data_IF_437783959832
#
_entry.id   IF_437783959832
#
_cell.length_a   1.000
_cell.length_b   1.000
_cell.length_c   1.000
_cell.angle_alpha   90.00
_cell.angle_beta   90.00
_cell.angle_gamma   90.00
#
_symmetry.space_group_name_H-M   'P 1'
#
loop_
_entity.id
_entity.type
_entity.pdbx_description
1 polymer ?
#
# COMPACT_ATOMS: atom_id res chain seq x y z
N UNK A 1 -7.87 16.71 13.35
CA UNK A 1 -7.25 15.61 12.73
C UNK A 1 -8.27 14.69 11.96
N UNK A 2 -7.79 14.12 10.34
CA UNK A 2 -8.47 13.87 10.02
C UNK A 2 -8.48 12.07 10.43
N UNK A 3 -9.67 11.70 10.42
CA UNK A 3 -10.00 9.78 10.58
C UNK A 3 -9.41 9.60 9.25
N UNK A 4 -8.76 8.40 9.28
CA UNK A 4 -8.26 7.65 8.46
C UNK A 4 -8.45 5.88 8.77
N UNK A 5 -8.38 5.39 7.51
CA UNK A 5 -8.85 4.01 7.44
C UNK A 5 -7.43 3.37 6.62
N UNK A 6 -6.43 2.78 7.19
CA UNK A 6 -5.46 1.70 6.19
C UNK A 6 -6.27 0.75 5.87
N UNK A 7 -6.35 0.82 4.54
CA UNK A 7 -6.44 -0.08 3.64
C UNK A 7 -5.55 -1.56 3.02
N UNK A 8 -4.37 -1.19 2.99
CA UNK A 8 -2.98 -1.70 2.67
C UNK A 8 -2.15 -0.91 2.74
N UNK A 9 -0.94 -2.10 3.92
CA UNK A 9 0.49 -1.35 3.86
C UNK A 9 1.25 -2.65 3.11
N UNK A 10 2.16 -1.95 2.27
CA UNK A 10 3.68 -2.93 1.41
C UNK A 10 4.22 -2.72 2.40
N UNK A 11 5.17 -3.71 2.26
CA UNK A 11 6.38 -3.14 2.66
C UNK A 11 7.54 -4.58 2.06
N UNK A 12 8.67 -4.34 2.51
CA UNK A 12 9.61 -5.22 1.60
C UNK A 12 10.96 -5.25 2.84
N UNK A 13 11.84 -6.68 2.36
CA UNK A 13 12.38 -6.54 3.72
C UNK A 13 14.00 -7.74 2.74
N UNK A 14 14.80 -7.81 3.19
CA UNK A 14 15.81 -9.15 2.95
C UNK A 14 15.92 -10.19 3.76
N UNK A 15 15.90 -11.49 3.24
CA UNK A 15 16.29 -12.25 4.29
C UNK A 15 18.04 -12.62 4.27
N UNK A 16 18.60 -11.85 3.89
CA UNK A 16 19.99 -12.09 3.74
C UNK A 16 20.61 -13.14 3.12
N UNK A 17 19.76 -13.80 2.42
CA UNK A 17 20.32 -15.09 1.59
C UNK A 17 19.42 -15.43 0.40
N UNK A 18 20.20 -16.32 -0.51
CA UNK A 18 19.83 -16.68 -1.75
C UNK A 18 18.73 -17.44 -1.52
N UNK A 19 17.94 -17.55 -1.96
CA UNK A 19 16.47 -18.65 -1.89
C UNK A 19 16.58 -19.44 -3.25
N UNK A 20 16.23 -20.71 -2.97
CA UNK A 20 15.98 -21.47 -4.24
C UNK A 20 14.70 -21.83 -3.60
N UNK A 21 14.03 -20.68 -5.12
CA UNK A 21 12.47 -21.01 -4.75
C UNK A 21 11.67 -22.10 -5.27
N UNK A 22 12.40 -23.26 -6.03
CA UNK A 22 11.92 -24.18 -6.47
C UNK A 22 12.10 -25.41 -5.17
N UNK A 23 12.77 -25.02 -4.11
CA UNK A 23 13.08 -26.05 -2.99
C UNK A 23 11.94 -25.18 -2.44
N UNK A 24 11.50 -24.31 -1.97
CA UNK A 24 10.78 -23.53 -1.34
C UNK A 24 9.26 -23.94 -1.29
N UNK A 25 8.90 -23.94 -2.65
CA UNK A 25 7.60 -24.11 -3.28
C UNK A 25 7.20 -25.77 -3.07
N UNK A 26 8.24 -26.40 -2.70
CA UNK A 26 7.62 -27.76 -2.99
C UNK A 26 7.52 -28.38 -0.97
N UNK A 27 8.51 -27.28 -0.35
CA UNK A 27 8.38 -27.46 1.40
C UNK A 27 7.23 -26.37 1.90
N UNK A 28 6.54 -25.35 1.43
CA UNK A 28 5.20 -24.87 1.89
C UNK A 28 4.07 -25.24 1.13
N UNK A 29 3.22 -25.48 1.74
CA UNK A 29 2.30 -25.78 1.40
C UNK A 29 1.23 -24.74 0.86
N UNK A 30 0.58 -24.42 0.25
CA UNK A 30 0.02 -23.65 -0.92
C UNK A 30 0.97 -22.89 -1.53
N UNK A 31 2.19 -22.69 -1.76
CA UNK A 31 3.22 -21.89 -2.22
C UNK A 31 3.21 -21.83 -3.95
N UNK A 32 2.72 -20.93 -4.31
CA UNK A 32 2.53 -20.95 -6.15
C UNK A 32 3.72 -20.27 -6.33
N UNK A 33 4.28 -20.65 -7.66
CA UNK A 33 5.76 -20.17 -8.28
C UNK A 33 5.90 -20.96 -9.73
N UNK A 34 5.52 -19.73 -10.58
CA UNK A 34 5.53 -20.16 -12.12
C UNK A 34 6.37 -19.06 -12.33
N UNK A 35 7.66 -19.25 -12.74
CA UNK A 35 8.71 -18.26 -13.45
C UNK A 35 8.53 -17.80 -14.70
N UNK A 36 7.36 -18.46 -15.44
CA UNK A 36 7.34 -17.77 -16.64
C UNK A 36 5.82 -16.84 -16.75
N UNK A 37 5.12 -16.68 -16.16
CA UNK A 37 4.17 -15.57 -16.01
C UNK A 37 4.76 -14.44 -14.71
N UNK A 38 5.79 -14.68 -13.62
CA UNK A 38 6.23 -14.36 -12.69
C UNK A 38 7.15 -14.60 -11.92
N UNK A 39 8.40 -13.93 -11.57
CA UNK A 39 9.69 -14.29 -11.21
C UNK A 39 9.77 -14.89 -9.37
N UNK A 40 8.74 -14.15 -9.09
CA UNK A 40 8.73 -14.33 -7.02
C UNK A 40 7.86 -15.49 -6.84
N UNK A 41 7.62 -16.25 -5.96
CA UNK A 41 7.21 -17.26 -5.55
C UNK A 41 5.99 -16.08 -4.30
N UNK A 42 4.48 -16.37 -4.77
CA UNK A 42 3.49 -16.08 -3.79
C UNK A 42 3.24 -17.18 -2.83
N UNK A 43 3.72 -16.24 -1.53
CA UNK A 43 2.48 -17.55 -0.29
C UNK A 43 1.86 -16.85 0.14
N UNK A 44 0.54 -17.21 0.68
CA UNK A 44 -1.04 -16.30 1.33
C UNK A 44 -0.82 -16.45 2.18
N UNK A 45 -0.94 -16.05 3.38
CA UNK A 45 -1.36 -16.38 4.65
C UNK A 45 -3.00 -15.98 4.83
N UNK A 46 -3.73 -16.49 6.11
CA UNK A 46 -5.14 -16.23 6.01
C UNK A 46 -5.27 -15.59 7.60
N UNK A 47 -3.81 -15.40 8.23
CA UNK A 47 -3.91 -14.80 9.99
C UNK A 47 -2.56 -14.37 10.10
N UNK A 48 -2.06 -13.30 9.98
CA UNK A 48 -3.27 -12.09 9.16
C UNK A 48 -3.08 -12.62 7.52
N UNK A 49 -4.38 -11.62 7.09
CA UNK A 49 -4.82 -12.21 5.38
C UNK A 49 -3.73 -11.26 4.54
N UNK A 50 -2.48 -11.96 4.20
CA UNK A 50 -1.49 -11.49 3.49
C UNK A 50 -1.04 -12.51 2.24
N UNK A 51 -0.68 -11.58 1.36
CA UNK A 51 0.66 -12.30 0.01
C UNK A 51 1.76 -11.65 0.67
N UNK A 52 2.63 -12.62 0.25
CA UNK A 52 4.30 -12.69 0.61
C UNK A 52 4.86 -12.94 -0.69
N UNK A 53 5.34 -12.24 -1.55
CA UNK A 53 6.38 -12.68 -2.52
C UNK A 53 7.81 -12.35 -1.92
N UNK A 54 8.19 -14.04 -2.42
CA UNK A 54 9.93 -14.54 -2.65
C UNK A 54 10.37 -14.32 -3.77
N UNK A 55 11.64 -13.43 -3.54
CA UNK A 55 12.54 -13.34 -4.53
C UNK A 55 13.83 -14.21 -4.68
N UNK A 56 14.09 -14.94 -5.79
CA UNK A 56 15.85 -15.25 -5.88
C UNK A 56 16.83 -14.94 -4.97
N UNK A 57 17.18 -13.40 -4.62
CA UNK A 57 17.84 -12.80 -4.58
C UNK A 57 17.28 -12.82 -3.00
N UNK A 58 16.70 -13.32 -2.38
CA UNK A 58 16.24 -13.44 -1.16
C UNK A 58 15.36 -12.15 -0.81
N UNK A 59 15.25 -11.02 -1.33
CA UNK A 59 14.11 -10.18 -1.51
C UNK A 59 12.44 -10.77 -1.11
N UNK A 60 12.24 -10.14 0.00
CA UNK A 60 10.70 -10.53 0.07
C UNK A 60 9.91 -9.23 0.08
N UNK A 61 8.75 -9.32 -0.13
CA UNK A 61 7.68 -8.16 -0.21
C UNK A 61 6.05 -8.97 0.25
N UNK A 62 5.71 -7.88 1.39
CA UNK A 62 4.26 -8.41 1.97
C UNK A 62 3.51 -7.47 1.60
N UNK A 63 2.15 -7.67 1.16
CA UNK A 63 1.35 -7.34 0.72
C UNK A 63 -0.31 -7.66 1.68
N UNK A 64 -1.24 -6.81 1.61
CA UNK A 64 -2.31 -7.28 2.11
C UNK A 64 -2.51 -6.72 3.65
N UNK A 65 -1.50 -6.41 4.22
CA UNK A 65 -1.61 -6.35 5.90
C UNK A 65 -2.09 -4.76 6.25
N UNK A 66 -3.28 -4.75 6.90
CA UNK A 66 -3.87 -3.23 7.42
C UNK A 66 -2.96 -2.74 8.39
N UNK A 67 -2.10 -3.05 8.70
CA UNK A 67 -1.05 -2.00 9.75
C UNK A 67 0.32 -2.81 9.72
N UNK A 68 1.26 -2.02 10.23
CA UNK A 68 2.93 -2.36 10.18
C UNK A 68 3.09 -3.63 11.40
N UNK A 69 2.06 -3.71 12.10
CA UNK A 69 2.20 -4.91 13.51
C UNK A 69 1.85 -5.96 12.40
N UNK A 70 0.54 -6.23 11.39
CA UNK A 70 0.27 -7.40 10.98
C UNK A 70 1.26 -7.92 9.68
N UNK A 71 1.96 -6.49 8.86
CA UNK A 71 3.04 -7.20 8.43
C UNK A 71 4.14 -7.86 8.69
N UNK A 72 4.82 -7.24 10.23
CA UNK A 72 5.85 -7.77 10.76
C UNK A 72 5.11 -9.04 11.32
N UNK A 73 4.19 -9.21 11.60
CA UNK A 73 3.76 -11.06 12.16
C UNK A 73 3.77 -12.13 10.77
N UNK A 74 3.25 -11.33 9.98
CA UNK A 74 3.44 -11.91 8.28
C UNK A 74 4.53 -12.85 7.95
N UNK A 75 5.63 -11.61 7.62
CA UNK A 75 7.00 -11.87 7.51
C UNK A 75 7.79 -12.87 8.72
N UNK A 76 7.12 -12.64 9.98
CA UNK A 76 7.91 -13.40 10.74
C UNK A 76 7.25 -14.59 10.56
N UNK A 77 5.82 -15.12 10.61
CA UNK A 77 5.55 -16.35 10.30
C UNK A 77 6.25 -17.14 9.02
N UNK A 78 6.38 -16.28 8.07
CA UNK A 78 7.20 -17.08 6.61
C UNK A 78 8.37 -17.52 6.89
N UNK A 79 9.26 -16.56 7.72
CA UNK A 79 10.70 -16.50 8.39
C UNK A 79 11.06 -17.98 8.89
N UNK A 80 9.85 -17.99 9.36
CA UNK A 80 9.52 -19.41 10.36
C UNK A 80 9.45 -20.55 9.46
N UNK A 81 8.22 -20.29 8.70
CA UNK A 81 8.26 -21.66 7.58
C UNK A 81 9.19 -22.14 6.80
N UNK A 82 10.13 -21.19 6.40
CA UNK A 82 11.23 -21.27 5.54
C UNK A 82 12.49 -22.19 6.31
N UNK A 83 12.61 -21.36 7.64
CA UNK A 83 13.14 -22.41 8.09
C UNK A 83 13.11 -23.72 8.73
N UNK A 84 12.47 -24.00 9.31
CA UNK A 84 11.22 -25.22 8.72
C UNK A 84 11.48 -25.59 7.92
N UNK A 85 11.74 -25.14 6.58
CA UNK A 85 11.56 -26.45 5.32
C UNK A 85 13.59 -26.34 5.77
N UNK A 86 14.07 -26.14 6.48
CA UNK A 86 15.98 -25.97 6.43
C UNK A 86 16.79 -25.06 5.97
N UNK A 87 16.35 -24.48 5.43
CA UNK A 87 16.64 -23.00 4.59
C UNK A 87 16.90 -21.72 5.96
N UNK A 88 18.44 -21.61 5.77
CA UNK A 88 18.92 -20.44 6.96
C UNK A 88 18.76 -19.48 6.87
N UNK A 89 18.08 -18.74 7.24
CA UNK A 89 18.09 -16.87 7.41
C UNK A 89 19.12 -16.49 8.05
N UNK A 90 20.20 -15.86 7.78
CA UNK A 90 21.21 -15.53 8.10
C UNK A 90 21.20 -13.89 8.76
N UNK A 91 20.03 -13.33 8.49
CA UNK A 91 19.98 -11.85 8.77
C UNK A 91 18.39 -11.78 9.85
N UNK A 92 18.28 -10.76 10.77
CA UNK A 92 16.75 -10.40 10.83
C UNK A 92 16.36 -9.21 9.78
N UNK A 93 15.18 -9.79 9.53
CA UNK A 93 14.37 -8.88 8.26
C UNK A 93 14.36 -7.66 9.01
N UNK A 94 14.83 -6.81 8.48
CA UNK A 94 14.72 -4.89 8.57
C UNK A 94 13.58 -5.29 7.68
N UNK A 95 12.18 -4.56 7.93
CA UNK A 95 10.84 -4.51 7.80
C UNK A 95 11.02 -2.46 7.19
N UNK A 96 10.94 -2.54 6.06
CA UNK A 96 11.23 -0.98 5.50
C UNK A 96 9.45 -1.06 4.54
N UNK A 97 8.94 0.04 5.17
CA UNK A 97 7.16 0.59 4.36
C UNK A 97 7.25 1.44 2.89
N UNK A 98 6.67 0.48 1.96
CA UNK A 98 6.97 0.86 0.51
C UNK A 98 6.06 1.67 0.19
N UNK A 99 4.51 1.82 1.04
CA UNK A 99 3.45 2.23 0.33
C UNK A 99 2.27 1.46 1.21
N UNK A 100 1.65 3.09 2.05
CA UNK A 100 0.70 2.80 2.70
C UNK A 100 -0.74 3.10 1.67
N UNK A 101 -1.77 2.52 1.19
CA UNK A 101 -2.95 2.77 1.16
C UNK A 101 -3.70 2.95 1.91
N UNK A 102 -4.90 4.26 2.11
CA UNK A 102 -5.49 4.27 3.04
C UNK A 102 -6.52 5.34 2.62
N UNK A 103 -7.97 5.26 3.23
CA UNK A 103 -9.25 5.58 2.70
C UNK A 103 -9.72 6.49 3.98
N UNK A 104 -10.26 7.89 3.30
CA UNK A 104 -10.84 8.51 4.27
C UNK A 104 -12.30 9.37 3.79
N UNK A 105 -13.02 9.57 4.38
CA UNK A 105 -14.36 10.39 4.21
C UNK A 105 -14.14 11.69 4.59
N UNK A 106 -14.69 12.92 3.45
CA UNK A 106 -14.91 14.38 3.80
C UNK A 106 -15.88 14.53 4.56
N UNK A 107 -17.25 13.58 4.52
CA UNK A 107 -18.48 13.44 5.45
C UNK A 107 -19.23 14.70 4.63
N UNK A 108 -19.11 15.28 3.13
CA UNK A 108 -20.15 16.01 2.61
C UNK A 108 -19.49 15.42 1.11
N UNK A 109 -20.92 15.68 -0.03
CA UNK A 109 -20.57 15.31 -1.87
C UNK A 109 -19.58 16.48 -1.75
N UNK A 110 -18.93 16.02 -2.74
CA UNK A 110 -18.44 17.54 -3.52
C UNK A 110 -18.30 17.08 -4.85
N UNK A 111 -17.78 18.36 -5.75
CA UNK A 111 -18.67 18.80 -7.41
C UNK A 111 -16.38 17.89 -7.94
N UNK A 112 -16.79 17.34 -8.25
CA UNK A 112 -15.07 17.40 -8.82
C UNK A 112 -14.83 18.11 -9.99
N UNK A 113 -16.03 18.46 -11.02
CA UNK A 113 -15.83 19.61 -11.84
C UNK A 113 -15.09 20.71 -11.24
N UNK A 114 -16.10 21.28 -10.18
CA UNK A 114 -15.69 22.36 -9.31
C UNK A 114 -13.90 22.54 -8.75
N UNK A 115 -13.97 21.46 -8.38
CA UNK A 115 -12.24 21.55 -8.21
C UNK A 115 -11.41 21.30 -9.18
N UNK A 116 -11.40 20.70 -10.09
CA UNK A 116 -10.86 20.69 -11.05
C UNK A 116 -10.74 21.92 -11.52
N UNK A 117 -11.69 23.24 -11.74
CA UNK A 117 -11.39 24.08 -12.01
C UNK A 117 -10.45 25.09 -11.23
N UNK A 118 -10.89 24.69 -9.84
CA UNK A 118 -10.76 26.03 -8.72
C UNK A 118 -9.20 25.54 -8.54
N UNK A 119 -8.79 24.31 -8.48
CA UNK A 119 -7.34 24.10 -8.11
C UNK A 119 -6.19 23.59 -9.18
N UNK A 120 -6.85 23.73 -10.30
CA UNK A 120 -6.39 23.89 -11.63
C UNK A 120 -5.84 22.37 -12.02
N UNK A 121 -5.03 22.74 -13.47
CA UNK A 121 -4.73 21.02 -14.36
C UNK A 121 -3.12 20.71 -13.85
N UNK A 122 -2.01 21.71 -13.10
CA UNK A 122 -1.16 21.32 -12.34
C UNK A 122 -1.07 20.17 -11.33
N UNK A 123 -2.05 20.53 -10.62
CA UNK A 123 -2.50 19.73 -8.99
C UNK A 123 -3.19 18.66 -9.53
N UNK A 124 -4.11 18.43 -10.39
CA UNK A 124 -5.48 17.50 -10.49
C UNK A 124 -5.39 17.47 -11.88
N UNK A 125 -5.84 16.13 -12.07
CA UNK A 125 -6.44 15.76 -13.43
C UNK A 125 -7.90 14.85 -13.02
N UNK A 126 -8.66 15.03 -14.30
CA UNK A 126 -10.39 14.82 -13.64
C UNK A 126 -10.69 14.34 -14.95
N UNK A 127 -10.61 13.36 -15.37
CA UNK A 127 -11.19 12.29 -16.57
C UNK A 127 -12.20 11.60 -16.29
N UNK A 128 -13.47 11.98 -16.24
CA UNK A 128 -14.50 11.35 -15.61
C UNK A 128 -14.70 10.02 -16.53
N UNK A 129 -14.59 10.12 -17.99
CA UNK A 129 -14.84 9.43 -19.49
C UNK A 129 -13.91 7.85 -18.55
N UNK A 130 -12.87 8.31 -18.31
CA UNK A 130 -11.75 7.14 -18.42
C UNK A 130 -11.72 6.62 -16.70
N UNK A 131 -11.86 7.78 -15.70
CA UNK A 131 -11.38 7.16 -14.20
C UNK A 131 -12.70 8.06 -13.68
N UNK A 132 -13.53 7.68 -12.72
CA UNK A 132 -14.76 8.71 -12.34
C UNK A 132 -14.07 9.25 -10.60
N UNK A 133 -12.50 8.78 -10.53
CA UNK A 133 -12.29 9.73 -9.07
C UNK A 133 -11.04 10.82 -9.98
N UNK A 134 -11.29 11.88 -9.13
CA UNK A 134 -10.39 13.33 -9.51
C UNK A 134 -8.87 12.81 -8.66
N UNK A 135 -7.45 12.72 -9.57
CA UNK A 135 -6.42 12.24 -9.26
C UNK A 135 -5.80 14.00 -8.71
N UNK A 136 -5.31 13.89 -7.37
CA UNK A 136 -4.61 15.10 -6.42
C UNK A 136 -3.26 14.44 -6.41
N UNK A 137 -2.62 15.57 -6.96
CA UNK A 137 -0.82 14.56 -6.18
C UNK A 137 -0.54 15.77 -5.85
N UNK A 138 0.29 15.45 -4.56
CA UNK A 138 0.99 16.43 -3.55
C UNK A 138 2.17 15.86 -3.68
N UNK A 139 3.27 17.11 -3.14
CA UNK A 139 4.89 17.05 -3.11
C UNK A 139 5.22 16.77 -2.04
N UNK A 140 4.35 17.39 -0.52
CA UNK A 140 4.78 17.25 0.57
C UNK A 140 3.50 16.78 1.30
N UNK A 141 3.57 15.94 1.84
CA UNK A 141 4.18 14.92 1.21
C UNK A 141 4.07 13.87 0.33
N UNK A 142 4.41 13.18 -1.02
CA UNK A 142 4.58 12.57 -1.59
C UNK A 142 3.59 11.63 -1.75
N UNK A 143 2.72 11.75 -2.29
CA UNK A 143 1.28 11.06 -2.14
C UNK A 143 0.52 11.65 -3.49
N UNK A 144 -0.21 10.50 -3.88
CA UNK A 144 -1.54 10.67 -4.82
C UNK A 144 -2.84 10.28 -3.68
N UNK A 145 -3.66 11.16 -4.22
CA UNK A 145 -4.90 11.34 -3.69
C UNK A 145 -6.26 11.48 -4.60
N UNK A 146 -7.30 10.35 -4.58
CA UNK A 146 -8.16 10.01 -5.38
C UNK A 146 -9.61 10.49 -4.87
N UNK A 147 -10.08 11.51 -5.36
CA UNK A 147 -11.08 11.89 -4.36
C UNK A 147 -12.36 11.91 -6.02
N UNK A 148 -13.64 11.27 -4.93
CA UNK A 148 -14.67 10.94 -5.64
C UNK A 148 -15.71 11.50 -5.00
N UNK A 149 -16.50 12.13 -5.90
CA UNK A 149 -18.11 12.77 -5.35
C UNK A 149 -19.08 12.60 -4.18
N UNK A 150 -18.81 11.10 -3.55
CA UNK A 150 -19.18 10.59 -2.77
C UNK A 150 -18.85 11.90 -1.25
N UNK A 151 -17.51 12.07 -1.40
CA UNK A 151 -16.64 12.88 -0.64
C UNK A 151 -15.82 12.10 -0.02
N UNK A 152 -15.65 10.26 -0.23
CA UNK A 152 -14.67 9.43 -0.01
C UNK A 152 -13.56 9.77 -0.85
N UNK A 153 -11.97 9.49 -0.16
CA UNK A 153 -11.06 9.98 -0.75
C UNK A 153 -9.78 8.73 -0.66
N UNK A 154 -9.02 8.23 -1.61
CA UNK A 154 -7.99 6.84 -1.12
C UNK A 154 -6.62 7.84 -1.87
N UNK A 155 -5.55 7.63 -0.24
CA UNK A 155 -4.69 8.25 -0.14
C UNK A 155 -3.60 7.12 -1.02
N UNK A 156 -2.32 7.14 -1.33
CA UNK A 156 -1.58 6.16 -2.17
C UNK A 156 -0.06 6.93 -1.90
N UNK A 157 0.69 5.99 -1.54
CA UNK A 157 2.45 6.64 -1.88
C UNK A 157 2.62 6.76 -0.57
N UNK A 158 1.77 6.81 0.87
CA UNK A 158 2.64 7.62 1.85
C UNK A 158 3.36 6.08 2.70
N UNK A 159 4.69 6.38 3.09
CA UNK A 159 4.79 5.57 3.65
C UNK A 159 4.78 5.37 5.57
N UNK A 160 4.01 6.72 5.44
CA UNK A 160 3.94 6.72 7.11
C UNK A 160 2.35 7.08 7.21
N UNK A 161 2.00 6.60 8.39
CA UNK A 161 0.59 6.78 8.43
C UNK A 161 0.02 8.28 8.92
N UNK A 162 1.35 8.71 9.60
CA UNK A 162 1.20 10.20 9.56
C UNK A 162 0.78 11.07 8.06
N UNK A 163 1.38 10.89 7.32
CA UNK A 163 1.79 11.39 5.55
C UNK A 163 0.41 11.57 5.40
N UNK A 164 -0.25 9.97 5.42
CA UNK A 164 -1.86 10.11 5.26
C UNK A 164 -2.39 11.24 6.04
N UNK A 165 -2.38 11.16 7.22
CA UNK A 165 -3.33 12.18 7.88
C UNK A 165 -2.96 13.80 7.38
N UNK A 166 -1.59 14.10 7.62
CA UNK A 166 -1.01 15.46 6.80
C UNK A 166 -2.31 15.85 5.28
N UNK A 167 -2.37 14.65 4.14
CA UNK A 167 -2.52 14.88 3.15
C UNK A 167 -4.07 15.09 3.09
N UNK A 168 -4.50 14.39 3.62
CA UNK A 168 -6.22 14.72 3.79
C UNK A 168 -6.34 16.08 4.46
N UNK A 169 -5.66 16.64 5.39
CA UNK A 169 -6.40 17.42 6.13
C UNK A 169 -5.39 18.25 5.24
N UNK A 170 -4.45 18.53 4.71
CA UNK A 170 -4.11 19.58 3.35
C UNK A 170 -5.60 19.73 2.45
N UNK A 171 -5.62 18.77 1.83
CA UNK A 171 -7.27 18.81 0.71
C UNK A 171 -8.12 19.12 1.75
N UNK A 172 -8.38 18.95 2.51
CA UNK A 172 -9.54 19.59 3.53
C UNK A 172 -9.75 20.80 3.55
N UNK A 173 -8.28 21.33 3.88
CA UNK A 173 -8.26 22.97 4.14
C UNK A 173 -8.49 23.66 2.60
N UNK A 174 -7.38 22.96 2.00
CA UNK A 174 -7.77 23.53 0.61
C UNK A 174 -9.29 23.67 -0.49
N UNK A 175 -9.96 22.57 0.07
CA UNK A 175 -11.32 22.19 -0.35
C UNK A 175 -12.34 23.96 0.31
N UNK A 176 -12.16 23.31 1.72
CA UNK A 176 -12.66 24.90 2.61
C UNK A 176 -12.64 25.99 2.51
N UNK A 177 -10.78 26.52 2.04
CA UNK A 177 -10.82 27.53 1.70
C UNK A 177 -11.14 28.38 0.26
N UNK A 178 -11.12 27.44 -0.80
CA UNK A 178 -11.79 27.59 -2.15
C UNK A 178 -13.84 27.68 -2.43
N UNK A 179 -14.31 27.46 -1.01
CA UNK A 179 -15.43 27.22 -0.90
C UNK A 179 -16.53 26.26 -1.39
N UNK A 180 -15.38 24.72 -1.43
CA UNK A 180 -15.75 23.36 -2.20
C UNK A 180 -16.27 22.71 -1.13
N UNK A 181 -16.52 22.89 -0.20
CA UNK A 181 -16.46 21.97 1.25
C UNK A 181 -16.32 23.14 2.36
N UNK A 182 -17.68 22.69 3.09
CA UNK A 182 -18.55 23.45 3.93
C UNK A 182 -17.36 23.20 5.36
#
# INVERSE_FOLDING_TARGET
MAVIKIENVVASTSLGTELDLQAIVLALDGAEYDPEQFPGLIYRLKEPKTATLLFRSGKAVCTGGKSLEQVEIAISKVVKKIEAAGIVIKTTPKIEVQNIVASSDLGAKINLNSIAISLGLEKVEYEPEQFPGLVYRLDSPKVVVLLFGSGKLVCTGARKPEDVEIAVDKITQELKAAGLLA
#
